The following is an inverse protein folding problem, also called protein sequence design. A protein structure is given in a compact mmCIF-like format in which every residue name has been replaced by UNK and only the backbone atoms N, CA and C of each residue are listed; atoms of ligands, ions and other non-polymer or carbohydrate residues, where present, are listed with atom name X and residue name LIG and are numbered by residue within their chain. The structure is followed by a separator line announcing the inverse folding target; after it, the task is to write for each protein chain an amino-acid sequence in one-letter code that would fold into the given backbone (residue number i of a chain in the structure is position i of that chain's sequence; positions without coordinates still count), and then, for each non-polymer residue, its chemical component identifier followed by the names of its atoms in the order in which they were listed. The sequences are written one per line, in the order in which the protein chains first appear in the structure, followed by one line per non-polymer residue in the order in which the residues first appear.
data_IF_271824439692
#
_entry.id   IF_271824439692
#
_cell.length_a   1.000
_cell.length_b   1.000
_cell.length_c   1.000
_cell.angle_alpha   90.00
_cell.angle_beta   90.00
_cell.angle_gamma   90.00
#
_symmetry.space_group_name_H-M   'P 1'
#
loop_
_entity.id
_entity.type
_entity.pdbx_description
1 polymer ?
#
# COMPACT_ATOMS: atom_id res chain seq x y z
N UNK A 1 -25.33 12.08 -6.63
CA UNK A 1 -24.91 11.23 -5.32
C UNK A 1 -23.45 11.21 -5.43
N UNK A 2 -22.96 12.17 -4.61
CA UNK A 2 -21.50 12.25 -4.64
C UNK A 2 -21.23 10.62 -3.47
N UNK A 3 -20.57 9.77 -3.81
CA UNK A 3 -20.29 8.53 -3.17
C UNK A 3 -19.32 9.12 -1.92
N UNK A 4 -19.81 9.15 -0.40
CA UNK A 4 -19.37 9.73 0.39
C UNK A 4 -18.67 8.39 1.40
N UNK A 5 -18.31 7.07 0.37
CA UNK A 5 -17.65 5.93 0.86
C UNK A 5 -16.32 6.71 1.11
N UNK A 6 -15.56 6.07 2.13
CA UNK A 6 -13.98 6.54 2.71
C UNK A 6 -13.09 5.38 1.87
N UNK A 7 -12.72 6.30 1.05
CA UNK A 7 -11.47 5.28 0.16
C UNK A 7 -10.47 4.15 1.24
N UNK A 8 -9.74 5.58 1.79
CA UNK A 8 -8.91 4.70 2.71
C UNK A 8 -8.98 5.43 3.89
N UNK A 9 -9.05 4.56 5.11
CA UNK A 9 -9.62 5.14 6.80
C UNK A 9 -8.36 4.79 7.72
N UNK A 10 -7.60 5.37 8.61
CA UNK A 10 -6.79 5.03 9.71
C UNK A 10 -7.63 5.29 11.39
N UNK A 11 -7.27 4.63 11.53
CA UNK A 11 -8.01 5.07 13.34
C UNK A 11 -7.06 4.39 14.42
N UNK A 12 -6.37 5.44 15.02
CA UNK A 12 -5.21 5.03 16.24
C UNK A 12 -4.18 4.24 16.12
N UNK A 13 -3.63 4.48 14.93
CA UNK A 13 -2.57 3.94 14.34
C UNK A 13 -1.63 3.93 14.86
N UNK A 14 -0.98 2.45 15.62
CA UNK A 14 0.33 2.57 16.33
C UNK A 14 1.83 1.54 15.13
N UNK A 15 2.90 2.23 15.53
CA UNK A 15 3.61 1.40 15.11
C UNK A 15 4.72 1.78 16.02
N UNK A 16 5.86 0.47 16.67
CA UNK A 16 7.24 0.31 17.50
C UNK A 16 7.81 -0.23 16.70
N UNK A 17 9.33 0.21 16.42
CA UNK A 17 10.43 -0.80 16.02
C UNK A 17 11.15 -0.86 17.63
N UNK A 18 11.09 -2.58 18.00
CA UNK A 18 11.23 -2.47 19.07
C UNK A 18 10.89 -1.64 19.97
N UNK A 19 12.22 -0.72 20.98
CA UNK A 19 11.74 0.30 22.09
C UNK A 19 11.10 1.67 21.56
N UNK A 20 11.25 1.58 20.24
CA UNK A 20 11.13 2.99 19.22
C UNK A 20 9.57 3.12 18.99
N UNK A 21 8.63 3.86 19.31
CA UNK A 21 6.95 4.04 18.82
C UNK A 21 7.23 5.22 17.84
N UNK A 22 7.21 4.91 16.24
CA UNK A 22 7.09 5.77 15.22
C UNK A 22 5.79 6.06 15.21
N UNK A 23 4.76 5.73 15.09
CA UNK A 23 3.48 5.87 14.31
C UNK A 23 2.95 6.08 16.17
N UNK A 24 2.48 7.09 16.79
CA UNK A 24 1.34 7.70 18.57
C UNK A 24 0.10 7.96 18.51
N UNK A 25 -0.45 6.48 17.60
CA UNK A 25 -2.08 7.05 17.75
C UNK A 25 -2.41 7.68 16.25
N UNK A 26 -1.61 7.18 15.44
CA UNK A 26 -2.01 8.65 13.97
C UNK A 26 -3.90 8.04 13.22
N UNK A 27 -4.60 8.96 13.46
CA UNK A 27 -5.87 9.15 12.74
C UNK A 27 -6.34 9.57 11.17
N UNK A 28 -6.07 8.91 10.20
CA UNK A 28 -6.44 10.23 9.25
C UNK A 28 -7.60 9.32 8.18
N UNK A 29 -8.95 9.37 7.29
CA UNK A 29 -9.33 9.27 6.68
C UNK A 29 -9.48 10.18 4.94
N UNK A 30 -9.10 9.59 3.78
CA UNK A 30 -9.55 9.58 2.05
C UNK A 30 -10.56 9.59 1.81
N UNK A 31 -11.75 10.15 1.12
CA UNK A 31 -12.32 10.04 0.58
C UNK A 31 -12.09 9.56 -1.19
N UNK A 32 -12.49 8.78 -1.78
CA UNK A 32 -12.35 8.93 -3.32
C UNK A 32 -12.02 9.99 -4.09
N UNK A 33 -10.67 10.19 -4.47
CA UNK A 33 -10.71 11.88 -5.33
C UNK A 33 -9.78 12.49 -4.24
N UNK A 34 -9.79 12.38 -3.50
CA UNK A 34 -8.68 13.30 -2.25
C UNK A 34 -7.44 12.77 -2.90
N UNK A 35 -6.56 14.27 -2.57
CA UNK A 35 -5.23 13.99 -2.40
C UNK A 35 -4.53 14.63 -1.01
N UNK A 36 -4.08 13.66 -0.30
CA UNK A 36 -3.78 13.81 1.41
C UNK A 36 -1.79 14.23 1.23
N UNK A 37 -1.64 15.30 1.61
CA UNK A 37 -0.27 15.49 1.77
C UNK A 37 0.56 15.41 3.35
N UNK A 38 1.30 14.17 3.15
CA UNK A 38 1.87 14.00 4.79
C UNK A 38 2.99 15.29 4.35
N UNK A 39 2.92 16.13 5.66
CA UNK A 39 4.31 16.99 5.92
C UNK A 39 4.94 16.72 7.15
N UNK A 40 6.22 16.53 6.94
CA UNK A 40 7.00 16.64 8.43
C UNK A 40 9.03 15.75 8.27
N UNK A 41 9.74 15.90 8.97
CA UNK A 41 10.98 16.14 8.93
C UNK A 41 11.12 14.45 8.55
N UNK A 42 12.51 14.55 8.35
CA UNK A 42 12.90 13.26 7.69
C UNK A 42 12.99 11.61 9.06
N UNK A 43 12.57 11.22 9.14
CA UNK A 43 12.32 9.98 10.54
C UNK A 43 11.60 10.64 11.18
N UNK A 44 10.31 11.44 10.95
CA UNK A 44 8.81 11.60 10.87
C UNK A 44 8.03 10.50 11.38
N UNK A 45 7.91 9.37 10.60
CA UNK A 45 7.37 8.19 10.24
C UNK A 45 6.31 8.39 8.76
N UNK A 46 6.76 8.92 8.22
CA UNK A 46 5.62 9.09 7.00
C UNK A 46 5.31 8.08 5.79
N UNK A 47 6.51 7.39 5.81
CA UNK A 47 6.66 6.51 5.00
C UNK A 47 6.56 4.90 6.03
N UNK A 48 6.57 4.67 7.08
CA UNK A 48 5.99 4.10 7.94
C UNK A 48 4.20 4.12 7.96
N UNK A 49 3.79 5.25 8.08
CA UNK A 49 2.31 5.43 7.68
C UNK A 49 1.81 4.82 5.89
N UNK A 50 2.73 5.02 5.35
CA UNK A 50 2.15 4.49 4.00
C UNK A 50 2.40 3.23 3.85
N UNK A 51 3.41 2.71 4.60
CA UNK A 51 3.65 0.80 4.42
C UNK A 51 2.30 0.23 5.73
N UNK A 52 2.13 0.98 6.90
CA UNK A 52 0.91 0.57 7.43
C UNK A 52 -0.27 0.09 6.30
N UNK A 53 -0.29 1.35 5.50
CA UNK A 53 -1.92 0.93 5.36
C UNK A 53 -1.57 0.26 4.09
N UNK A 54 -0.72 -0.09 3.32
CA UNK A 54 -0.49 -1.42 2.46
C UNK A 54 0.02 -2.60 3.21
N UNK A 55 -0.02 -2.89 4.68
CA UNK A 55 0.76 -3.76 5.42
C UNK A 55 2.04 -4.23 4.63
N UNK A 56 2.64 -3.54 3.51
CA UNK A 56 4.29 -3.60 4.15
C UNK A 56 4.78 -3.77 5.29
N UNK A 57 4.16 -2.85 6.36
CA UNK A 57 4.44 -2.88 7.48
C UNK A 57 3.79 -3.04 8.54
N UNK A 58 3.50 -4.04 9.30
CA UNK A 58 2.15 -4.51 10.41
C UNK A 58 2.23 -3.55 11.09
N UNK A 59 1.06 -2.94 11.84
CA UNK A 59 0.91 -1.89 12.59
C UNK A 59 0.79 -2.93 14.11
N UNK A 60 1.33 -1.84 15.04
CA UNK A 60 1.20 -2.45 16.50
C UNK A 60 0.00 -2.33 17.23
N UNK A 61 -0.47 -1.47 16.73
CA UNK A 61 -1.90 -1.47 17.14
C UNK A 61 -3.20 -0.30 16.38
N UNK A 62 -4.12 -0.43 16.53
CA UNK A 62 -5.13 0.65 15.80
C UNK A 62 -5.72 0.10 14.52
N UNK A 63 -6.01 0.35 13.88
CA UNK A 63 -7.21 0.07 12.55
C UNK A 63 -6.64 0.47 11.38
N UNK A 64 -6.82 -0.06 9.85
CA UNK A 64 -6.99 0.76 9.02
C UNK A 64 -8.10 -0.37 7.65
N UNK A 65 -8.64 0.68 7.50
CA UNK A 65 -10.06 0.37 6.24
C UNK A 65 -9.43 0.52 5.08
N UNK A 66 -9.64 -0.16 3.99
CA UNK A 66 -10.03 0.55 2.69
C UNK A 66 -10.93 -0.12 1.75
N UNK A 67 -11.38 0.99 1.05
CA UNK A 67 -12.72 0.94 0.62
C UNK A 67 -13.89 0.33 1.66
N UNK A 68 -13.99 0.97 2.49
CA UNK A 68 -15.16 0.38 3.78
C UNK A 68 -14.47 -0.71 4.33
N UNK A 69 -13.28 -1.55 3.94
CA UNK A 69 -13.32 -2.85 4.58
C UNK A 69 -11.98 -3.03 5.35
N UNK A 70 -12.56 -2.88 6.51
CA UNK A 70 -11.51 -3.29 7.88
C UNK A 70 -10.62 -4.22 7.38
N UNK A 71 -9.44 -4.32 7.41
CA UNK A 71 -8.49 -5.21 7.82
C UNK A 71 -8.39 -5.64 9.28
N UNK A 72 -8.50 -7.18 9.22
CA UNK A 72 -8.63 -7.72 9.98
C UNK A 72 -7.42 -8.68 10.33
N UNK A 73 -7.54 -8.04 11.65
CA UNK A 73 -5.83 -8.50 12.70
C UNK A 73 -6.16 -9.43 13.43
N UNK A 74 -5.05 -10.12 14.42
CA UNK A 74 -5.43 -11.12 15.08
C UNK A 74 -3.95 -11.26 16.17
N UNK A 75 -4.01 -11.75 17.82
CA UNK A 75 -2.27 -11.78 18.10
C UNK A 75 -1.32 -13.01 17.58
N UNK A 76 -0.44 -12.54 17.66
CA UNK A 76 0.69 -13.29 17.22
C UNK A 76 1.08 -14.66 17.93
N UNK A 77 0.74 -14.42 19.43
CA UNK A 77 0.98 -15.30 20.63
C UNK A 77 2.72 -14.56 20.79
N UNK A 78 2.72 -13.81 20.35
CA UNK A 78 4.66 -13.12 20.53
C UNK A 78 3.95 -11.53 22.18
N UNK A 79 3.09 -10.93 21.37
CA UNK A 79 2.86 -10.05 21.97
C UNK A 79 2.97 -8.69 21.07
N UNK A 80 2.57 -9.48 19.65
CA UNK A 80 2.26 -8.45 18.27
C UNK A 80 1.07 -8.65 17.85
N UNK A 81 0.64 -7.95 16.38
CA UNK A 81 -0.53 -8.39 15.78
C UNK A 81 0.14 -9.04 14.55
N UNK A 82 -0.65 -10.12 13.38
CA UNK A 82 -0.62 -9.77 12.56
C UNK A 82 -2.13 -10.22 11.61
N UNK A 83 -2.40 -10.34 10.39
CA UNK A 83 -3.52 -10.25 9.50
C UNK A 83 -3.85 -11.85 9.67
N UNK A 84 -5.33 -11.51 10.06
CA UNK A 84 -6.20 -12.79 10.44
C UNK A 84 -6.72 -13.36 8.97
N UNK A 85 -6.48 -12.92 7.80
CA UNK A 85 -6.60 -13.68 6.77
C UNK A 85 -5.68 -12.37 5.59
N UNK A 86 -4.52 -13.47 5.07
CA UNK A 86 -3.50 -13.10 4.28
C UNK A 86 -4.55 -12.68 3.08
N UNK A 87 -5.53 -13.88 2.81
CA UNK A 87 -6.29 -13.41 1.33
C UNK A 87 -6.33 -12.09 1.33
N UNK A 88 -7.47 -11.62 2.43
CA UNK A 88 -7.77 -10.20 2.12
C UNK A 88 -6.66 -9.52 2.11
N UNK A 89 -5.56 -9.53 2.97
CA UNK A 89 -4.29 -8.71 2.55
C UNK A 89 -3.79 -8.73 1.61
N UNK A 90 -3.55 -9.27 0.86
CA UNK A 90 -3.36 -9.57 -0.86
C UNK A 90 -4.30 -8.65 -1.94
N UNK A 91 -5.70 -9.27 -1.52
CA UNK A 91 -6.35 -8.79 -2.46
C UNK A 91 -6.64 -6.75 -2.22
N UNK A 92 -6.62 -6.23 -0.89
CA UNK A 92 -6.29 -5.40 -0.76
C UNK A 92 -5.30 -4.39 -1.18
N UNK A 93 -4.10 -4.84 -1.18
CA UNK A 93 -2.64 -4.42 -1.58
C UNK A 93 -3.31 -4.78 -3.38
N UNK A 94 -3.92 -5.68 -3.99
CA UNK A 94 -3.89 -5.42 -5.89
C UNK A 94 -5.06 -4.51 -5.88
N UNK A 95 -5.50 -3.61 -5.11
CA UNK A 95 -6.63 -2.36 -4.80
C UNK A 95 -5.39 -1.04 -4.89
N UNK A 96 -5.08 -1.21 -4.25
CA UNK A 96 -3.47 -0.15 -3.83
C UNK A 96 -2.37 0.12 -4.49
N UNK A 97 -1.79 1.22 -5.62
CA UNK A 97 -1.14 1.17 -5.97
C UNK A 97 0.33 1.82 -4.98
N UNK A 98 0.97 1.70 -4.72
CA UNK A 98 2.77 2.52 -4.29
C UNK A 98 3.49 2.67 -4.86
N UNK A 99 3.79 4.04 -5.08
CA UNK A 99 5.33 4.54 -5.71
C UNK A 99 6.25 4.85 -4.82
N UNK A 100 7.52 4.18 -4.53
CA UNK A 100 8.63 4.01 -3.32
C UNK A 100 9.43 5.27 -4.41
N UNK A 101 10.17 5.45 -3.63
CA UNK A 101 11.50 6.53 -3.71
C UNK A 101 12.74 6.06 -4.32
N UNK A 102 12.54 4.72 -4.01
CA UNK A 102 13.89 4.08 -5.22
C UNK A 102 12.83 3.48 -6.19
N UNK A 103 13.79 3.20 -7.63
CA UNK A 103 12.92 2.62 -8.43
C UNK A 103 12.39 1.22 -8.04
N UNK A 104 13.00 0.48 -7.38
CA UNK A 104 12.73 -0.90 -7.04
C UNK A 104 12.80 -1.96 -8.16
N UNK A 105 13.51 -1.62 -9.11
CA UNK A 105 13.40 -2.62 -10.52
C UNK A 105 14.22 -4.24 -10.31
N UNK A 106 13.67 -4.94 -10.98
CA UNK A 106 14.65 -6.29 -10.92
C UNK A 106 15.89 -6.03 -12.15
N UNK A 107 16.95 -6.14 -11.40
CA UNK A 107 18.12 -5.42 -12.32
C UNK A 107 18.39 -6.94 -13.63
N UNK A 108 17.51 -8.07 -12.94
CA UNK A 108 17.99 -8.74 -14.29
C UNK A 108 16.47 -8.92 -15.24
N UNK A 109 15.39 -8.44 -15.19
CA UNK A 109 14.54 -7.55 -16.29
C UNK A 109 14.77 -6.86 -16.91
N UNK A 110 14.51 -6.56 -18.15
CA UNK A 110 14.55 -5.47 -19.00
C UNK A 110 13.26 -4.55 -18.25
N UNK A 111 13.56 -3.30 -18.62
CA UNK A 111 12.30 -1.96 -18.47
C UNK A 111 10.77 -2.85 -18.61
N UNK A 112 10.95 -3.17 -19.44
CA UNK A 112 9.11 -3.92 -20.39
C UNK A 112 8.91 -4.95 -19.40
N UNK A 113 9.57 -6.04 -18.76
CA UNK A 113 9.66 -6.75 -18.11
C UNK A 113 8.81 -6.33 -16.63
N UNK A 114 9.99 -5.43 -16.49
CA UNK A 114 9.33 -5.11 -14.97
C UNK A 114 8.19 -4.46 -14.84
N UNK A 115 8.03 -3.61 -15.85
CA UNK A 115 6.45 -2.96 -16.19
C UNK A 115 5.27 -3.89 -16.31
N UNK A 116 5.53 -5.12 -17.08
CA UNK A 116 4.49 -5.97 -17.24
C UNK A 116 4.30 -6.77 -15.77
N UNK A 117 4.96 -6.91 -15.38
CA UNK A 117 5.13 -8.01 -14.69
C UNK A 117 4.04 -8.62 -13.04
N UNK A 118 3.68 -6.68 -12.70
CA UNK A 118 2.60 -6.95 -11.83
C UNK A 118 0.93 -7.34 -12.92
N UNK A 119 0.97 -6.72 -14.04
CA UNK A 119 -0.18 -6.78 -14.58
C UNK A 119 -0.37 -8.45 -15.32
N UNK A 120 0.72 -8.63 -15.02
CA UNK A 120 0.54 -10.44 -15.69
C UNK A 120 0.22 -11.59 -14.28
N UNK A 121 1.45 -11.31 -13.51
CA UNK A 121 1.27 -12.42 -12.49
C UNK A 121 0.16 -12.29 -11.43
N UNK A 122 0.10 -10.63 -10.88
CA UNK A 122 -0.99 -10.36 -10.16
C UNK A 122 -2.47 -9.95 -10.19
N UNK A 123 -2.24 -9.40 -11.34
CA UNK A 123 -3.92 -8.95 -12.27
C UNK A 123 -4.10 -9.97 -13.17
N UNK A 124 -3.47 -11.15 -13.45
CA UNK A 124 -4.38 -11.90 -14.50
C UNK A 124 -4.13 -11.61 -16.00
N UNK A 125 -3.72 -10.42 -16.36
CA UNK A 125 -3.83 -9.89 -17.73
C UNK A 125 -2.78 -10.88 -18.59
N UNK A 126 -3.42 -10.82 -20.10
CA UNK A 126 -2.78 -12.01 -21.04
C UNK A 126 -1.13 -11.00 -20.91
N UNK A 127 0.03 -11.60 -21.24
CA UNK A 127 1.49 -10.61 -21.61
C UNK A 127 0.84 -9.94 -22.95
N UNK A 128 0.50 -10.73 -24.15
CA UNK A 128 0.13 -9.57 -25.40
C UNK A 128 -0.49 -8.29 -24.34
N UNK A 129 -1.67 -8.01 -23.96
CA UNK A 129 -2.22 -7.10 -23.75
C UNK A 129 -1.29 -5.81 -22.51
N UNK A 130 -0.89 -7.02 -21.43
CA UNK A 130 0.11 -6.02 -20.83
C UNK A 130 1.07 -5.54 -21.61
N UNK A 131 2.00 -5.75 -22.39
CA UNK A 131 2.78 -4.95 -23.73
C UNK A 131 3.02 -4.09 -23.47
N UNK A 132 1.22 -4.19 -24.63
CA UNK A 132 0.77 -2.97 -24.91
C UNK A 132 0.58 -2.07 -24.42
N UNK A 133 -0.33 -2.29 -23.07
CA UNK A 133 -0.44 -1.13 -22.37
C UNK A 133 1.34 -0.55 -21.83
N UNK A 134 1.82 -1.53 -21.67
CA UNK A 134 3.38 -0.99 -21.09
C UNK A 134 3.95 -0.25 -21.87
N UNK A 135 4.31 -0.50 -23.56
CA UNK A 135 4.62 0.30 -24.46
C UNK A 135 3.92 1.74 -24.41
N UNK A 136 2.52 1.62 -24.37
CA UNK A 136 1.74 3.20 -24.40
C UNK A 136 2.24 4.12 -23.24
N UNK A 137 2.15 3.01 -21.73
CA UNK A 137 2.42 3.99 -20.61
C UNK A 137 4.08 4.57 -20.65
N UNK A 138 4.91 3.98 -21.58
CA UNK A 138 6.47 3.87 -21.49
C UNK A 138 6.32 5.28 -22.67
N UNK A 139 6.17 5.47 -23.54
CA UNK A 139 5.71 6.04 -24.72
C UNK A 139 5.17 7.45 -24.07
N UNK A 140 4.47 7.46 -23.03
CA UNK A 140 3.91 8.67 -22.26
C UNK A 140 5.17 9.17 -21.33
N UNK A 141 5.93 8.73 -21.03
CA UNK A 141 7.15 9.21 -20.21
C UNK A 141 8.31 9.45 -20.84
N UNK A 142 8.38 9.40 -22.05
CA UNK A 142 9.47 9.40 -22.97
C UNK A 142 10.54 8.55 -23.33
N UNK A 143 10.18 7.21 -23.02
CA UNK A 143 10.87 6.09 -23.26
C UNK A 143 10.07 4.87 -24.07
#
# INVERSE_FOLDING_TARGET
MTDTAEAVAVSDLHKRFGPLEVLKGVSLSARRGDVIAIIGGSGSGKSTLLRCINMLELPSAGSVSVHGEEIRMKPDGRGGVVPADRKQVQRIRSSLGMVFQSFNLWQHMTIIENVIEAPVHVLGSSKAEAMEAAEALLRRVGL
#
